data_IF_447643800261
#
_entry.id   IF_447643800261
#
_cell.length_a   1.000
_cell.length_b   1.000
_cell.length_c   1.000
_cell.angle_alpha   90.00
_cell.angle_beta   90.00
_cell.angle_gamma   90.00
#
_symmetry.space_group_name_H-M   'P 1'
#
loop_
_entity.id
_entity.type
_entity.pdbx_description
1 polymer ?
#
# COMPACT_ATOMS: atom_id res chain seq x y z
N UNK A 1 -5.62 -0.75 -5.65
CA UNK A 1 -4.21 -0.61 -6.44
C UNK A 1 -3.43 -0.16 -5.95
N UNK A 2 -1.92 -0.33 -5.70
CA UNK A 2 -1.08 0.15 -4.93
C UNK A 2 -0.57 0.85 -5.58
N UNK A 3 -0.62 2.32 -5.04
CA UNK A 3 0.20 3.42 -5.49
C UNK A 3 1.48 4.37 -4.86
N UNK A 4 1.77 3.46 -3.37
CA UNK A 4 2.88 3.81 -3.09
C UNK A 4 3.26 2.84 -2.17
N UNK A 5 4.75 2.28 -1.82
CA UNK A 5 5.31 1.83 -1.51
C UNK A 5 6.86 1.70 -1.07
N UNK A 6 7.34 1.27 0.15
CA UNK A 6 8.66 1.59 0.47
C UNK A 6 9.37 -0.13 1.14
N UNK A 7 10.48 -0.04 1.29
CA UNK A 7 11.13 -1.33 1.69
C UNK A 7 12.62 -0.53 2.99
N UNK A 8 12.78 -1.16 3.72
CA UNK A 8 13.54 -0.96 4.90
C UNK A 8 13.68 -2.30 5.50
N UNK A 9 15.05 -2.22 6.10
CA UNK A 9 15.33 -3.48 7.24
C UNK A 9 15.16 -3.25 8.97
N UNK A 10 14.34 -1.61 8.43
CA UNK A 10 13.96 -1.49 9.61
C UNK A 10 12.35 -0.77 9.91
N UNK A 11 11.29 -1.48 10.60
CA UNK A 11 10.15 -1.04 10.86
C UNK A 11 10.11 0.35 11.64
N UNK A 12 10.47 1.46 10.97
CA UNK A 12 10.35 2.53 11.15
C UNK A 12 9.58 3.79 10.46
N UNK A 13 9.07 4.99 11.63
CA UNK A 13 8.16 5.68 10.91
C UNK A 13 8.90 6.24 9.56
N UNK A 14 9.98 6.62 9.34
CA UNK A 14 10.73 6.97 8.32
C UNK A 14 9.80 6.15 6.95
N UNK A 15 10.05 4.72 7.20
CA UNK A 15 9.30 3.56 6.56
C UNK A 15 8.19 3.83 5.77
N UNK A 16 6.97 4.14 6.61
CA UNK A 16 5.76 4.31 6.17
C UNK A 16 5.57 6.11 5.48
N UNK A 17 6.35 7.18 5.88
CA UNK A 17 6.32 8.40 5.62
C UNK A 17 7.00 8.69 4.14
N UNK A 18 8.07 7.37 4.11
CA UNK A 18 8.16 7.52 2.56
C UNK A 18 7.19 6.39 1.70
N UNK A 19 6.53 5.71 2.17
CA UNK A 19 5.77 4.97 1.51
C UNK A 19 4.30 5.80 1.38
N UNK A 20 3.97 6.84 1.90
CA UNK A 20 3.30 7.55 1.70
C UNK A 20 3.47 9.14 0.84
N UNK A 21 4.48 9.50 0.57
CA UNK A 21 5.33 10.49 0.42
C UNK A 21 4.92 9.96 -1.64
N UNK A 22 5.38 8.25 -1.59
CA UNK A 22 5.65 8.27 -2.86
C UNK A 22 4.07 7.85 -3.54
N UNK A 23 3.24 7.62 -2.56
CA UNK A 23 1.43 7.68 -2.85
C UNK A 23 1.25 8.71 -3.66
N UNK A 24 1.23 10.04 -2.76
CA UNK A 24 1.43 11.80 -3.39
C UNK A 24 1.88 11.95 -4.54
N UNK A 25 3.17 11.35 -4.62
CA UNK A 25 3.49 11.51 -6.20
C UNK A 25 2.40 10.64 -7.09
N UNK A 26 2.18 9.39 -7.13
CA UNK A 26 1.35 8.69 -8.07
C UNK A 26 0.12 9.00 -8.29
N UNK A 27 -0.52 9.71 -6.89
CA UNK A 27 -1.94 10.05 -7.41
C UNK A 27 -2.10 10.66 -6.00
N UNK A 28 -1.47 12.43 -5.93
CA UNK A 28 -2.24 13.88 -5.52
C UNK A 28 -3.32 13.00 -4.59
N UNK A 29 -3.43 13.57 -3.37
CA UNK A 29 -4.22 13.13 -2.29
C UNK A 29 -5.62 14.46 -2.43
N UNK A 30 -6.75 14.30 -2.93
CA UNK A 30 -7.92 15.01 -2.48
C UNK A 30 -8.50 15.72 -1.15
N UNK A 31 -8.67 17.06 -0.99
CA UNK A 31 -9.27 17.36 0.44
C UNK A 31 -10.59 15.58 0.89
N UNK A 32 -10.52 15.37 1.61
CA UNK A 32 -11.52 15.06 2.35
C UNK A 32 -11.02 13.39 2.37
N UNK A 33 -9.81 13.18 1.77
CA UNK A 33 -9.59 11.76 1.60
C UNK A 33 -9.41 10.63 2.88
N UNK A 34 -10.05 9.65 3.10
CA UNK A 34 -10.00 9.09 4.40
C UNK A 34 -8.84 8.21 4.49
N UNK A 35 -7.40 8.31 5.00
CA UNK A 35 -6.55 7.01 5.06
C UNK A 35 -6.54 6.32 6.65
N UNK A 36 -6.57 4.96 6.11
CA UNK A 36 -6.98 4.08 7.09
C UNK A 36 -5.39 3.67 7.76
N UNK A 37 -5.68 3.06 8.70
CA UNK A 37 -4.37 2.48 8.99
C UNK A 37 -4.47 1.44 10.19
N UNK A 38 -3.44 0.67 10.65
CA UNK A 38 -3.73 0.13 11.70
C UNK A 38 -3.30 0.72 12.81
N UNK A 39 -2.90 0.60 13.97
CA UNK A 39 -2.64 1.04 15.37
C UNK A 39 -0.83 1.19 15.77
N UNK A 40 0.00 0.69 14.55
CA UNK A 40 1.19 0.56 14.72
C UNK A 40 1.94 2.16 15.01
N UNK A 41 2.39 1.72 16.13
CA UNK A 41 3.29 3.51 16.55
C UNK A 41 4.07 4.16 15.59
N UNK A 42 4.43 3.37 14.43
CA UNK A 42 4.49 4.53 13.56
C UNK A 42 3.38 5.26 12.74
N UNK A 43 2.81 5.08 12.65
CA UNK A 43 1.32 5.74 12.20
C UNK A 43 0.59 6.72 13.20
N UNK A 44 0.89 6.41 14.09
CA UNK A 44 0.50 7.25 15.19
C UNK A 44 1.28 8.50 15.39
N UNK A 45 2.40 8.35 14.79
CA UNK A 45 3.79 8.92 15.25
C UNK A 45 3.63 10.98 14.29
N UNK A 46 3.99 11.79 15.40
CA UNK A 46 3.47 13.08 15.54
C UNK A 46 3.58 13.24 13.50
N UNK A 47 5.31 13.47 13.25
CA UNK A 47 5.09 13.71 11.72
C UNK A 47 4.63 12.91 11.02
N UNK A 48 3.85 11.66 10.73
CA UNK A 48 2.90 11.13 9.99
C UNK A 48 1.86 11.69 10.15
N UNK A 49 1.48 11.98 11.19
CA UNK A 49 0.36 12.54 11.07
C UNK A 49 0.08 14.04 11.11
N UNK A 50 1.12 14.64 11.51
CA UNK A 50 1.39 15.95 10.46
C UNK A 50 1.23 15.91 8.99
N UNK A 51 1.54 15.22 8.30
CA UNK A 51 1.79 15.19 6.81
C UNK A 51 0.39 14.65 6.16
N UNK A 52 -0.30 13.72 7.11
CA UNK A 52 -1.95 13.63 6.55
C UNK A 52 -2.87 14.62 6.91
N UNK A 53 -2.28 15.74 7.96
CA UNK A 53 -3.21 16.78 8.52
C UNK A 53 -2.76 18.32 7.02
N UNK A 54 -1.14 18.07 7.12
CA UNK A 54 -1.10 19.19 6.06
C UNK A 54 -1.45 18.99 4.68
N UNK A 55 -1.90 17.70 4.14
CA UNK A 55 -2.96 17.36 2.96
C UNK A 55 -4.58 17.24 3.21
N UNK A 56 -4.90 17.96 4.12
CA UNK A 56 -6.32 17.78 4.49
C UNK A 56 -7.25 16.23 4.59
N UNK A 57 -5.89 15.11 4.92
CA UNK A 57 -6.52 13.84 4.98
C UNK A 57 -7.19 13.57 6.33
N UNK A 58 -8.29 12.66 6.36
CA UNK A 58 -8.98 12.42 7.77
C UNK A 58 -8.53 11.27 7.98
N UNK A 59 -8.05 10.83 9.20
CA UNK A 59 -7.13 9.64 9.39
C UNK A 59 -8.44 9.00 9.86
N UNK A 60 -8.37 7.90 10.04
CA UNK A 60 -9.12 6.43 10.51
C UNK A 60 -7.92 5.41 10.55
N UNK A 61 -8.39 4.73 12.00
CA UNK A 61 -7.23 3.93 12.51
C UNK A 61 -8.09 2.27 12.91
N UNK A 62 -8.16 0.91 12.59
CA UNK A 62 -8.25 0.36 13.00
C UNK A 62 -9.04 0.03 14.06
N UNK A 63 -9.65 -0.70 14.76
CA UNK A 63 -10.15 -0.69 16.55
C UNK A 63 -9.50 -2.14 16.99
N UNK A 64 -9.21 -2.10 18.34
CA UNK A 64 -8.42 -3.36 18.55
C UNK A 64 -8.46 -3.90 18.59
N UNK A 65 -8.17 -5.29 18.15
CA UNK A 65 -7.91 -6.70 17.64
C UNK A 65 -8.80 -6.88 17.02
N UNK A 66 -9.59 -6.21 15.82
CA UNK A 66 -10.16 -6.49 14.52
C UNK A 66 -9.09 -6.30 13.56
N UNK A 67 -9.06 -7.92 13.00
CA UNK A 67 -8.23 -7.97 11.79
C UNK A 67 -9.19 -7.61 10.99
N UNK A 68 -10.47 -7.81 10.48
CA UNK A 68 -11.58 -7.27 9.58
C UNK A 68 -10.79 -6.06 8.97
N UNK A 69 -10.62 -5.07 9.73
CA UNK A 69 -10.41 -3.52 9.86
C UNK A 69 -8.98 -3.09 8.43
N UNK A 70 -8.15 -4.49 8.70
CA UNK A 70 -7.17 -4.20 7.84
C UNK A 70 -7.29 -5.13 6.68
N UNK A 71 -8.28 -6.42 6.76
CA UNK A 71 -8.40 -7.11 5.42
C UNK A 71 -7.46 -7.16 4.21
N UNK A 72 -7.65 -5.79 3.61
CA UNK A 72 -7.29 -5.81 2.31
C UNK A 72 -5.87 -5.40 1.87
N UNK A 73 -5.39 -5.49 2.92
CA UNK A 73 -3.71 -4.96 3.21
C UNK A 73 -2.82 -6.22 3.74
N UNK A 74 -3.57 -7.05 4.58
CA UNK A 74 -3.13 -8.46 4.96
C UNK A 74 -3.01 -9.13 3.45
N UNK A 75 -4.24 -9.15 2.67
CA UNK A 75 -4.35 -9.42 1.73
C UNK A 75 -3.48 -9.54 0.33
N UNK A 76 -2.86 -7.95 0.28
CA UNK A 76 -1.79 -8.14 -0.30
C UNK A 76 -0.76 -8.33 0.29
N UNK A 77 -0.09 -8.15 1.09
CA UNK A 77 0.86 -9.07 1.56
C UNK A 77 1.13 -10.71 1.88
N UNK A 78 -0.32 -11.25 1.73
CA UNK A 78 0.24 -12.83 1.25
C UNK A 78 -0.28 -13.18 -0.22
N UNK A 79 -0.43 -12.32 -0.80
CA UNK A 79 -0.50 -12.67 -1.96
C UNK A 79 0.95 -11.99 -2.71
N UNK A 80 1.40 -11.25 -2.53
CA UNK A 80 2.76 -11.09 -3.12
C UNK A 80 3.71 -11.85 -2.17
N UNK A 81 3.81 -11.95 -1.21
CA UNK A 81 4.72 -13.31 -0.40
C UNK A 81 4.56 -14.81 -1.23
N UNK A 82 3.12 -15.15 -1.28
CA UNK A 82 2.98 -16.30 -2.35
C UNK A 82 3.72 -16.58 -3.84
N UNK A 83 3.29 -15.30 -4.93
CA UNK A 83 3.25 -15.41 -6.07
C UNK A 83 4.94 -14.97 -6.19
N UNK A 84 5.54 -13.83 -5.31
CA UNK A 84 6.94 -13.35 -5.65
C UNK A 84 7.91 -13.42 -5.00
N UNK A 85 7.66 -13.58 -3.58
CA UNK A 85 8.54 -13.89 -2.15
C UNK A 85 9.26 -14.64 -2.09
N UNK A 86 7.95 -16.22 -2.03
CA UNK A 86 8.13 -17.59 -1.19
C UNK A 86 8.98 -18.05 -2.88
N UNK A 87 8.87 -17.97 -3.81
CA UNK A 87 9.51 -18.61 -5.04
C UNK A 87 10.24 -18.26 -5.37
N UNK A 88 10.32 -16.80 -5.26
CA UNK A 88 12.22 -16.65 -5.63
C UNK A 88 13.28 -16.52 -4.44
N UNK A 89 14.28 -16.42 -4.84
CA UNK A 89 15.46 -16.30 -4.34
C UNK A 89 16.34 -15.35 -4.49
N UNK A 90 16.40 -14.44 -3.57
CA UNK A 90 17.41 -12.91 -4.00
C UNK A 90 18.47 -13.37 -3.28
N UNK A 91 19.37 -12.77 -4.15
CA UNK A 91 20.65 -12.88 -3.52
C UNK A 91 20.93 -11.18 -3.33
N UNK A 92 20.46 -10.20 -3.39
CA UNK A 92 20.43 -8.65 -2.55
C UNK A 92 19.13 -7.77 -2.42
N UNK A 93 19.45 -7.35 -1.51
CA UNK A 93 17.87 -6.50 -1.12
C UNK A 93 17.63 -5.74 -2.52
N UNK A 94 18.59 -5.12 -2.85
CA UNK A 94 18.08 -4.61 -4.75
C UNK A 94 17.83 -5.07 -5.42
N UNK A 95 17.75 -6.65 -5.85
CA UNK A 95 17.52 -7.28 -6.60
C UNK A 95 16.02 -7.65 -6.01
N UNK A 96 16.04 -7.47 -4.92
CA UNK A 96 14.42 -8.11 -4.28
C UNK A 96 13.28 -6.80 -4.45
N UNK A 97 14.15 -5.58 -4.49
CA UNK A 97 13.40 -4.25 -4.10
C UNK A 97 12.87 -3.62 -5.89
N UNK A 98 13.45 -4.18 -6.53
CA UNK A 98 13.36 -4.22 -8.05
C UNK A 98 12.47 -5.24 -8.50
N UNK A 99 12.34 -6.71 -8.24
CA UNK A 99 11.30 -7.52 -8.64
C UNK A 99 9.94 -6.87 -7.84
N UNK A 100 10.01 -6.60 -6.54
CA UNK A 100 8.72 -6.20 -6.24
C UNK A 100 8.47 -4.53 -6.97
N UNK A 101 9.29 -3.98 -7.25
CA UNK A 101 8.79 -2.72 -8.15
C UNK A 101 8.14 -3.31 -9.23
N UNK A 102 8.80 -4.23 -10.43
CA UNK A 102 8.14 -4.95 -11.30
C UNK A 102 6.63 -5.66 -10.82
N UNK A 103 6.51 -6.45 -10.19
CA UNK A 103 5.31 -7.16 -9.90
C UNK A 103 4.60 -6.08 -9.65
N UNK A 104 4.45 -5.11 -8.85
CA UNK A 104 3.54 -4.10 -8.41
C UNK A 104 2.80 -3.27 -9.52
N UNK A 105 3.94 -2.61 -10.49
CA UNK A 105 3.61 -1.63 -11.09
C UNK A 105 2.93 -1.95 -13.01
N UNK A 106 3.97 -3.09 -13.16
CA UNK A 106 3.49 -4.20 -14.51
C UNK A 106 2.24 -5.65 -14.06
N UNK A 107 2.52 -5.96 -13.47
CA UNK A 107 1.76 -7.11 -13.21
C UNK A 107 0.42 -6.97 -12.05
N UNK A 108 0.32 -6.45 -10.76
CA UNK A 108 -0.28 -6.83 -9.85
C UNK A 108 -1.32 -5.35 -10.10
N UNK A 109 -0.98 -4.13 -10.72
CA UNK A 109 -1.74 -2.96 -10.94
C UNK A 109 -2.70 -3.53 -12.41
N UNK A 110 -1.88 -3.71 -12.80
CA UNK A 110 -2.58 -4.10 -14.72
C UNK A 110 -3.12 -5.53 -15.45
N UNK A 111 -2.41 -6.20 -14.64
CA UNK A 111 -2.55 -7.61 -15.50
C UNK A 111 -3.79 -8.36 -13.86
N UNK A 112 -2.64 -8.42 -12.71
CA UNK A 112 -3.67 -9.02 -11.93
C UNK A 112 -5.28 -9.20 -11.36
N UNK A 113 -5.46 -10.39 -11.60
CA UNK A 113 -7.22 -10.30 -12.01
C UNK A 113 -7.33 -10.36 -10.29
N UNK A 114 -8.62 -9.75 -10.03
CA UNK A 114 -9.47 -9.98 -8.67
C UNK A 114 -10.59 -10.43 -8.08
N UNK A 115 -10.78 -11.37 -7.96
CA UNK A 115 -12.49 -11.77 -7.70
C UNK A 115 -13.42 -10.87 -7.35
N UNK A 116 -12.95 -10.02 -6.30
CA UNK A 116 -13.39 -8.84 -5.51
C UNK A 116 -13.92 -7.26 -6.64
N UNK A 117 -12.97 -7.76 -7.63
CA UNK A 117 -13.12 -6.55 -8.50
C UNK A 117 -13.73 -6.87 -10.00
N UNK A 118 -14.87 -7.90 -9.61
CA UNK A 118 -15.23 -8.38 -10.80
C UNK A 118 -14.48 -9.11 -12.12
N UNK A 119 -13.38 -9.94 -11.66
CA UNK A 119 -12.34 -10.16 -12.38
C UNK A 119 -11.44 -9.60 -13.31
N UNK A 120 -11.72 -7.58 -12.58
CA UNK A 120 -10.95 -7.03 -13.48
C UNK A 120 -9.32 -6.84 -12.46
N UNK A 121 -8.02 -5.90 -13.04
CA UNK A 121 -7.09 -6.11 -12.47
C UNK A 121 -7.88 -4.23 -12.04
N UNK A 122 -6.77 -4.02 -10.88
CA UNK A 122 -7.06 -2.78 -10.17
C UNK A 122 -7.34 -1.53 -10.30
N UNK A 123 -6.73 -1.64 -12.34
CA UNK A 123 -6.41 -0.43 -12.77
C UNK A 123 -7.76 -0.48 -14.05
N UNK A 124 -7.83 -1.08 -14.64
CA UNK A 124 -9.05 -1.88 -14.97
C UNK A 124 -10.34 -1.36 -14.25
N UNK A 125 -10.56 -2.37 -12.59
CA UNK A 125 -11.66 -1.89 -11.95
C UNK A 125 -11.40 -0.27 -11.87
N UNK A 126 -10.59 0.25 -11.82
CA UNK A 126 -10.61 2.11 -11.56
C UNK A 126 -11.06 2.99 -12.94
N UNK A 127 -10.86 2.42 -14.07
CA UNK A 127 -10.89 3.12 -14.90
C UNK A 127 -12.76 2.82 -15.36
N UNK A 128 -12.88 0.91 -15.16
CA UNK A 128 -14.79 1.11 -15.73
C UNK A 128 -15.53 2.22 -14.31
N UNK A 129 -15.25 2.47 -13.03
CA UNK A 129 -15.71 3.15 -12.38
C UNK A 129 -15.58 4.48 -12.24
N UNK A 130 -14.86 4.94 -12.64
CA UNK A 130 -14.03 6.57 -12.66
C UNK A 130 -15.34 7.02 -13.19
N UNK A 131 -15.87 8.42 -12.71
CA UNK A 131 -16.67 9.39 -12.87
C UNK A 131 -16.26 10.23 -12.92
#
# INVERSE_FOLDING_TARGET
RVIGWAMSDRMTQALVIQALKRAFQTQPPTAGLIHHSDRGSQYAALDYQALLRENEITTSMSRKGNCYDNACIESFHSIIKKELIHPARYQTREAASRSILEYIISFYNYERIHAYLDYLSPIAFEKKYAR
#
